data_IF_354797851745
#
_entry.id   IF_354797851745
#
_cell.length_a   1.000
_cell.length_b   1.000
_cell.length_c   1.000
_cell.angle_alpha   90.00
_cell.angle_beta   90.00
_cell.angle_gamma   90.00
#
_symmetry.space_group_name_H-M   'P 1'
#
loop_
_entity.id
_entity.type
_entity.pdbx_description
1 polymer ?
#
# COMPACT_ATOMS: atom_id res chain seq x y z
N UNK A 1 -23.51 -3.54 -15.08
CA UNK A 1 -23.65 -2.58 -14.22
C UNK A 1 -22.76 -3.34 -12.71
N UNK A 2 -21.43 -3.10 -12.55
CA UNK A 2 -21.03 -3.74 -11.56
C UNK A 2 -20.17 -2.86 -10.19
N UNK A 3 -21.31 -1.77 -10.34
CA UNK A 3 -20.81 -0.80 -9.30
C UNK A 3 -21.35 -1.25 -7.69
N UNK A 4 -22.16 -1.86 -7.52
CA UNK A 4 -22.92 -2.23 -6.13
C UNK A 4 -21.32 -3.51 -5.44
N UNK A 5 -21.11 -4.28 -6.41
CA UNK A 5 -19.84 -4.67 -5.51
C UNK A 5 -18.68 -4.24 -5.50
N UNK A 6 -18.37 -3.46 -6.78
CA UNK A 6 -16.88 -2.54 -6.55
C UNK A 6 -17.02 -1.72 -5.37
N UNK A 7 -18.01 -1.15 -4.60
CA UNK A 7 -18.22 -0.59 -3.47
C UNK A 7 -17.94 -1.21 -2.46
N UNK A 8 -18.84 -2.16 -2.55
CA UNK A 8 -18.91 -3.26 -1.28
C UNK A 8 -17.44 -3.86 -0.99
N UNK A 9 -16.23 -4.54 -1.90
CA UNK A 9 -15.02 -4.57 -1.58
C UNK A 9 -14.18 -3.70 -1.70
N UNK A 10 -14.11 -2.18 -2.12
CA UNK A 10 -13.78 -1.05 -1.38
C UNK A 10 -14.08 -1.12 -0.08
N UNK A 11 -15.17 -1.12 0.50
CA UNK A 11 -15.58 -1.23 2.14
C UNK A 11 -14.75 -1.74 2.77
N UNK A 12 -14.82 -3.51 2.26
CA UNK A 12 -14.04 -4.43 2.89
C UNK A 12 -12.49 -4.16 3.29
N UNK A 13 -11.80 -3.60 2.65
CA UNK A 13 -10.82 -3.09 1.72
C UNK A 13 -10.31 -2.52 3.23
N UNK A 14 -11.02 -1.20 3.51
CA UNK A 14 -11.37 -0.12 4.22
C UNK A 14 -11.07 -1.07 5.40
N UNK A 15 -12.14 -1.83 6.06
CA UNK A 15 -12.30 -2.38 7.12
C UNK A 15 -11.42 -3.42 7.61
N UNK A 16 -10.89 -4.01 6.68
CA UNK A 16 -9.28 -5.02 6.68
C UNK A 16 -8.07 -3.81 7.14
N UNK A 17 -8.26 -2.98 6.65
CA UNK A 17 -6.72 -2.12 6.95
C UNK A 17 -7.11 -1.32 8.28
N UNK A 18 -7.92 -1.22 8.49
CA UNK A 18 -8.19 -0.74 10.40
C UNK A 18 -7.66 -1.26 11.09
N UNK A 19 -8.07 -2.76 11.45
CA UNK A 19 -7.52 -4.16 12.46
C UNK A 19 -5.38 -3.91 11.89
N UNK A 20 -5.59 -4.30 10.68
CA UNK A 20 -4.01 -3.96 10.41
C UNK A 20 -2.80 -3.00 10.64
N UNK A 21 -3.26 -1.58 10.73
CA UNK A 21 -3.16 -0.26 11.06
C UNK A 21 -2.69 -0.29 12.65
N UNK A 22 -3.99 -0.76 13.05
CA UNK A 22 -3.97 -0.82 14.50
C UNK A 22 -3.14 -1.72 15.03
N UNK A 23 -2.53 -3.07 14.27
CA UNK A 23 -1.48 -3.66 15.08
C UNK A 23 -0.51 -3.37 14.80
N UNK A 24 -0.04 -2.71 13.53
CA UNK A 24 1.32 -2.04 12.78
C UNK A 24 1.68 -0.84 13.85
N UNK A 25 0.87 0.07 13.98
CA UNK A 25 0.98 1.11 14.48
C UNK A 25 1.23 1.19 15.99
N UNK A 26 1.37 0.51 17.02
CA UNK A 26 1.85 -0.11 17.88
C UNK A 26 3.68 -1.33 18.25
N UNK A 27 3.70 -1.32 16.77
CA UNK A 27 5.40 -1.66 16.52
C UNK A 27 6.41 -0.88 16.43
N UNK A 28 7.19 -0.92 17.15
CA UNK A 28 8.44 0.50 16.87
C UNK A 28 9.21 0.16 15.68
N UNK A 29 8.57 -1.00 14.92
CA UNK A 29 8.79 -1.68 13.32
C UNK A 29 7.84 -1.55 12.25
N UNK A 30 6.81 -0.07 12.58
CA UNK A 30 5.88 0.23 12.18
C UNK A 30 5.89 0.64 10.67
N UNK A 31 7.28 1.60 10.63
CA UNK A 31 7.82 1.81 9.34
C UNK A 31 8.26 0.44 8.17
N UNK A 32 9.06 -0.40 8.72
CA UNK A 32 9.66 -1.76 7.69
C UNK A 32 8.68 -2.28 7.36
N UNK A 33 7.49 -2.47 8.39
CA UNK A 33 6.04 -3.60 7.82
C UNK A 33 5.50 -3.37 7.21
N UNK A 34 5.09 -1.53 7.14
CA UNK A 34 4.65 -1.01 5.66
C UNK A 34 5.24 -1.08 4.61
N UNK A 35 6.27 -0.65 4.35
CA UNK A 35 7.64 -0.76 3.57
C UNK A 35 7.38 -2.20 2.75
N UNK A 36 7.79 -3.62 3.93
CA UNK A 36 7.96 -4.46 3.21
C UNK A 36 6.24 -4.84 2.88
N UNK A 37 4.94 -4.99 3.17
CA UNK A 37 3.55 -5.07 3.15
C UNK A 37 3.49 -4.20 1.89
N UNK A 38 3.91 -3.00 1.38
CA UNK A 38 3.76 -2.75 0.13
C UNK A 38 4.60 -3.29 -1.11
N UNK A 39 5.81 -4.00 -0.56
CA UNK A 39 6.18 -5.07 -1.93
C UNK A 39 5.52 -5.97 -2.05
N UNK A 40 4.50 -6.97 -0.88
CA UNK A 40 4.22 -8.13 -0.81
C UNK A 40 3.01 -7.58 -1.82
N UNK A 41 1.97 -6.45 -1.94
CA UNK A 41 0.92 -6.17 -2.47
C UNK A 41 0.97 -6.38 -3.95
N UNK A 42 2.60 -5.44 -4.06
CA UNK A 42 3.26 -5.50 -6.04
C UNK A 42 3.32 -7.00 -5.88
N UNK A 43 3.98 -7.93 -5.33
CA UNK A 43 4.09 -9.42 -6.11
C UNK A 43 3.07 -10.25 -5.81
N UNK A 44 2.26 -9.96 -4.94
CA UNK A 44 0.63 -10.80 -5.62
C UNK A 44 -0.27 -10.52 -7.05
N UNK A 45 0.57 -9.12 -7.30
CA UNK A 45 0.21 -9.00 -8.86
C UNK A 45 1.00 -10.17 -9.98
N UNK A 46 1.83 -10.08 -9.81
CA UNK A 46 3.02 -11.31 -10.34
C UNK A 46 2.51 -12.53 -9.91
N UNK A 47 2.35 -13.38 -8.64
CA UNK A 47 1.36 -14.37 -8.74
C UNK A 47 0.30 -14.58 -9.63
N UNK A 48 -0.52 -13.89 -9.83
CA UNK A 48 -1.82 -13.41 -10.36
C UNK A 48 -1.31 -13.79 -11.84
N UNK A 49 -0.61 -13.02 -12.31
CA UNK A 49 0.17 -13.00 -13.95
C UNK A 49 0.20 -14.32 -14.13
N UNK A 50 1.32 -15.03 -13.25
CA UNK A 50 1.56 -16.24 -13.46
C UNK A 50 0.93 -17.32 -13.20
N UNK A 51 -0.18 -17.16 -12.36
CA UNK A 51 -1.24 -18.44 -12.10
C UNK A 51 -2.57 -18.31 -13.07
N UNK A 52 -2.72 -17.32 -13.71
CA UNK A 52 -4.21 -17.08 -13.83
C UNK A 52 -4.34 -16.53 -15.41
N UNK A 53 -3.77 -17.25 -16.26
CA UNK A 53 -3.92 -16.52 -17.51
C UNK A 53 -2.96 -15.59 -18.39
N UNK A 54 -1.62 -14.96 -17.28
CA UNK A 54 -1.39 -13.77 -18.28
C UNK A 54 -0.60 -14.44 -19.17
N UNK A 55 0.08 -13.42 -20.03
CA UNK A 55 1.09 -13.31 -21.02
C UNK A 55 2.60 -13.25 -20.03
N UNK A 56 3.61 -13.44 -20.95
CA UNK A 56 5.16 -13.36 -20.67
C UNK A 56 4.94 -11.34 -20.88
N UNK A 57 4.06 -10.71 -20.92
CA UNK A 57 4.02 -9.42 -21.15
C UNK A 57 3.03 -8.75 -19.84
N UNK A 58 2.60 -9.49 -19.70
CA UNK A 58 1.97 -9.28 -18.52
C UNK A 58 2.24 -9.17 -17.08
N UNK A 59 3.24 -10.16 -17.16
CA UNK A 59 4.26 -10.62 -16.32
C UNK A 59 5.47 -9.73 -15.99
N UNK A 60 6.03 -9.37 -16.79
CA UNK A 60 6.91 -7.99 -17.37
C UNK A 60 6.41 -6.73 -16.53
N UNK A 61 5.16 -6.43 -16.85
CA UNK A 61 4.21 -5.28 -16.46
C UNK A 61 4.11 -5.23 -15.21
N UNK A 62 4.26 -6.35 -13.86
CA UNK A 62 3.72 -6.86 -12.82
C UNK A 62 5.05 -6.58 -12.11
N UNK A 63 5.72 -7.70 -12.68
CA UNK A 63 7.67 -7.55 -11.95
C UNK A 63 8.04 -5.87 -12.37
N UNK A 64 7.66 -4.92 -12.98
CA UNK A 64 7.61 -3.48 -13.51
C UNK A 64 7.12 -2.75 -11.94
N UNK A 65 6.38 -3.42 -11.93
CA UNK A 65 5.49 -2.75 -10.64
C UNK A 65 6.04 -3.25 -9.29
N UNK A 66 6.52 -4.47 -9.13
CA UNK A 66 7.20 -5.20 -8.07
C UNK A 66 8.94 -4.06 -7.72
N UNK A 67 9.39 -3.35 -9.04
CA UNK A 67 10.85 -3.08 -8.84
C UNK A 67 10.27 -1.26 -8.92
N UNK A 68 9.40 -1.21 -9.07
CA UNK A 68 8.79 0.31 -8.88
C UNK A 68 8.27 0.90 -7.20
N UNK A 69 7.69 -0.18 -6.59
CA UNK A 69 7.14 -0.56 -5.50
C UNK A 69 8.41 -0.59 -4.45
N UNK A 70 9.03 -1.47 -4.55
CA UNK A 70 10.23 -1.62 -3.70
C UNK A 70 11.51 -0.33 -4.10
N UNK A 71 11.33 0.67 -4.95
CA UNK A 71 11.98 2.05 -5.10
C UNK A 71 11.33 3.10 -3.83
N UNK A 72 9.75 2.85 -3.70
CA UNK A 72 9.43 3.42 -2.79
C UNK A 72 9.44 2.75 -1.49
N UNK A 73 9.27 1.38 -1.13
CA UNK A 73 9.92 0.82 0.18
C UNK A 73 10.95 1.48 0.35
N UNK A 74 12.00 1.41 -0.12
CA UNK A 74 13.79 1.96 -0.05
C UNK A 74 14.18 3.28 0.25
N UNK A 75 13.49 4.22 -0.50
CA UNK A 75 13.74 5.84 -0.16
C UNK A 75 12.57 6.06 1.05
N UNK A 76 11.07 5.15 1.42
CA UNK A 76 10.91 5.49 2.48
C UNK A 76 11.64 5.02 3.88
N UNK A 77 12.27 4.22 3.53
CA UNK A 77 12.88 3.54 4.64
C UNK A 77 14.74 4.26 4.80
N UNK A 78 15.10 5.00 3.79
CA UNK A 78 16.08 5.52 4.12
C UNK A 78 16.11 6.98 4.30
N UNK A 79 14.98 7.61 3.99
CA UNK A 79 14.89 8.89 4.21
C UNK A 79 13.87 9.51 5.11
N UNK A 80 12.35 9.22 4.35
CA UNK A 80 11.15 9.10 4.96
C UNK A 80 9.93 8.38 4.59
N UNK A 81 8.89 8.80 5.67
CA UNK A 81 8.11 7.53 5.91
C UNK A 81 6.95 8.39 4.42
N UNK A 82 7.35 9.29 4.42
CA UNK A 82 6.54 10.22 3.20
C UNK A 82 6.64 8.87 1.81
N UNK A 83 7.12 8.98 1.65
CA UNK A 83 7.84 7.48 0.33
C UNK A 83 6.83 6.29 0.30
N UNK A 84 6.48 5.70 1.53
CA UNK A 84 5.82 4.82 1.82
C UNK A 84 4.74 5.49 1.34
N UNK A 85 4.25 6.25 2.10
CA UNK A 85 2.63 6.85 1.91
C UNK A 85 2.22 6.96 -0.14
N UNK A 86 3.88 7.95 -0.54
CA UNK A 86 3.63 7.97 -2.06
C UNK A 86 3.19 6.54 -2.50
N UNK A 87 3.86 5.67 -2.24
CA UNK A 87 3.55 4.23 -2.47
C UNK A 87 2.57 3.09 -2.84
N UNK A 88 2.21 3.43 -1.39
CA UNK A 88 0.92 2.62 -1.14
C UNK A 88 -0.63 3.60 -2.31
N UNK A 89 -0.44 4.86 -2.05
CA UNK A 89 -0.88 6.05 -2.51
C UNK A 89 -1.10 5.78 -4.28
N UNK A 90 0.15 5.45 -5.10
CA UNK A 90 0.23 5.47 -6.22
C UNK A 90 0.02 3.97 -6.98
N UNK A 91 -0.50 3.02 -5.76
CA UNK A 91 -0.83 1.77 -5.87
C UNK A 91 -2.35 1.89 -6.48
N UNK A 92 -3.16 2.32 -5.78
CA UNK A 92 -4.28 2.16 -6.27
C UNK A 92 -3.94 3.46 -7.60
N UNK A 93 -3.78 3.84 -8.10
CA UNK A 93 -3.59 4.41 -9.69
C UNK A 93 -3.09 3.09 -10.57
N UNK A 94 -1.77 1.91 -10.28
CA UNK A 94 -1.66 1.05 -10.63
C UNK A 94 -3.22 -0.07 -10.90
N UNK A 95 -3.63 -0.42 -9.81
CA UNK A 95 -4.81 -0.99 -9.72
C UNK A 95 -5.89 -0.45 -10.88
N UNK A 96 -6.37 0.76 -10.90
CA UNK A 96 -7.14 1.54 -11.44
C UNK A 96 -6.53 1.55 -12.93
N UNK A 97 -5.58 1.74 -13.24
CA UNK A 97 -4.84 1.53 -14.79
C UNK A 97 -5.20 0.27 -15.15
N UNK A 98 -4.40 -0.67 -14.74
CA UNK A 98 -3.83 -2.41 -15.56
C UNK A 98 -5.10 -3.46 -14.71
N UNK A 99 -5.80 -2.65 -13.72
CA UNK A 99 -6.86 -4.20 -13.08
C UNK A 99 -8.41 -3.90 -13.77
N UNK A 100 -8.48 -2.26 -13.10
CA UNK A 100 -10.02 -1.73 -14.04
C UNK A 100 -10.80 -1.35 -14.93
N UNK A 101 -9.40 -0.74 -15.65
CA UNK A 101 -9.12 -0.36 -16.68
C UNK A 101 -8.46 -1.03 -17.65
N UNK A 102 -7.61 -1.44 -17.65
CA UNK A 102 -6.52 -2.46 -18.77
C UNK A 102 -6.64 -3.90 -18.68
N UNK A 103 -5.89 -3.95 -19.28
CA UNK A 103 -5.43 -5.71 -19.87
C UNK A 103 -5.70 -6.48 -18.59
N UNK A 104 -5.29 -6.19 -17.21
CA UNK A 104 -5.07 -6.75 -16.09
C UNK A 104 -6.48 -7.12 -16.09
N UNK A 105 -7.65 -6.92 -15.99
CA UNK A 105 -8.97 -7.56 -16.16
C UNK A 105 -9.21 -9.13 -15.93
N UNK A 106 -8.45 -9.91 -16.96
CA UNK A 106 -8.08 -10.88 -17.04
C UNK A 106 -7.71 -11.88 -15.99
N UNK A 107 -6.58 -11.70 -14.98
CA UNK A 107 -5.76 -12.67 -15.01
C UNK A 107 -5.86 -12.33 -13.10
N UNK A 108 -6.27 -11.41 -12.64
CA UNK A 108 -6.58 -10.51 -10.91
C UNK A 108 -8.31 -10.99 -10.74
N UNK A 109 -8.11 -11.64 -9.49
CA UNK A 109 -9.61 -11.67 -9.15
C UNK A 109 -10.44 -10.05 -9.38
N UNK A 110 -11.77 -10.11 -9.74
CA UNK A 110 -12.30 -9.01 -10.03
C UNK A 110 -12.56 -7.98 -8.44
N UNK A 111 -12.73 -8.91 -7.70
CA UNK A 111 -12.61 -8.88 -6.50
C UNK A 111 -11.77 -7.87 -5.51
N UNK A 112 -10.49 -8.17 -6.29
CA UNK A 112 -8.92 -7.84 -5.34
C UNK A 112 -8.87 -6.44 -5.89
N UNK A 113 -8.64 -5.79 -7.14
CA UNK A 113 -8.50 -4.41 -7.50
C UNK A 113 -9.05 -3.28 -6.46
N UNK A 114 -10.53 -3.75 -6.56
CA UNK A 114 -11.60 -2.59 -5.75
C UNK A 114 -11.53 -3.21 -3.96
N UNK A 115 -11.11 -4.04 -3.98
CA UNK A 115 -10.73 -4.08 -2.32
C UNK A 115 -9.46 -3.83 -2.34
N UNK A 116 -8.00 -3.76 -2.77
CA UNK A 116 -7.34 -2.94 -2.48
C UNK A 116 -7.06 -1.58 -2.48
N UNK A 117 -8.04 -0.76 -3.55
CA UNK A 117 -7.90 0.51 -3.46
C UNK A 117 -8.31 1.35 -2.44
N UNK A 118 -9.14 0.78 -1.54
CA UNK A 118 -9.74 1.25 -0.29
C UNK A 118 -8.93 0.56 1.23
N UNK A 119 -8.01 -0.30 1.00
CA UNK A 119 -7.01 -1.04 1.89
C UNK A 119 -5.78 0.43 2.06
N UNK A 120 -5.50 0.21 0.48
CA UNK A 120 -4.33 1.08 0.14
C UNK A 120 -4.68 2.76 0.66
N UNK A 121 -5.38 3.16 0.07
CA UNK A 121 -6.14 4.92 0.08
C UNK A 121 -5.96 4.59 2.19
N UNK A 122 -6.45 3.70 2.95
CA UNK A 122 -6.40 3.75 4.65
C UNK A 122 -4.74 3.89 4.73
N UNK A 123 -4.13 2.91 4.03
CA UNK A 123 -2.61 3.14 4.92
C UNK A 123 -1.89 4.30 3.99
N UNK A 124 -2.10 4.81 3.19
CA UNK A 124 -1.28 5.64 2.71
C UNK A 124 -1.57 7.38 3.58
N UNK A 125 -2.82 7.34 3.82
CA UNK A 125 -3.16 8.14 4.78
C UNK A 125 -2.94 8.08 6.27
N UNK A 126 -3.09 6.80 6.65
CA UNK A 126 -2.54 6.52 8.03
C UNK A 126 -0.67 6.67 7.90
N UNK A 127 0.02 6.60 7.03
CA UNK A 127 1.31 6.93 7.11
C UNK A 127 1.45 8.38 7.66
N UNK A 128 0.65 8.94 7.61
CA UNK A 128 0.84 10.67 7.52
C UNK A 128 0.43 11.02 9.33
N UNK A 129 0.08 10.60 9.03
CA UNK A 129 -0.70 10.51 11.09
C UNK A 129 0.14 10.09 11.42
N UNK A 130 1.03 8.88 11.69
CA UNK A 130 1.91 8.28 12.37
C UNK A 130 3.19 9.00 11.89
N UNK A 131 3.39 9.55 10.97
CA UNK A 131 4.56 10.73 11.19
C UNK A 131 4.14 11.97 11.94
N UNK A 132 3.44 12.28 11.64
CA UNK A 132 3.02 13.36 13.03
C UNK A 132 3.10 13.04 14.08
N UNK A 133 2.64 12.24 14.40
CA UNK A 133 2.63 11.58 15.95
C UNK A 133 4.34 11.67 16.31
N UNK A 134 4.83 10.87 15.55
CA UNK A 134 6.59 10.79 16.09
C UNK A 134 7.41 11.50 16.13
N UNK A 135 6.92 12.65 15.00
CA UNK A 135 7.61 14.43 14.81
C UNK A 135 7.05 14.89 16.27
N UNK A 136 5.93 14.88 16.74
CA UNK A 136 5.48 15.86 17.93
C UNK A 136 5.97 14.72 19.16
N UNK A 137 6.20 13.75 19.20
CA UNK A 137 6.81 13.19 20.11
C UNK A 137 8.28 13.54 20.63
N UNK A 138 9.29 13.83 19.57
CA UNK A 138 10.61 13.69 19.57
C UNK A 138 10.72 15.82 20.08
N UNK A 139 9.65 16.43 19.36
CA UNK A 139 9.82 18.16 19.75
C UNK A 139 9.63 17.72 21.37
N UNK A 140 8.62 17.35 21.71
CA UNK A 140 8.55 17.25 23.25
C UNK A 140 9.14 16.54 23.85
N UNK A 141 10.28 15.80 23.73
CA UNK A 141 11.13 15.14 24.46
C UNK A 141 12.36 16.10 24.53
N UNK A 142 12.45 16.91 23.58
CA UNK A 142 13.64 17.86 23.07
C UNK A 142 14.01 18.63 24.32
N UNK A 143 11.86 19.09 24.07
CA UNK A 143 12.11 20.48 24.61
C UNK A 143 11.79 20.34 26.36
N UNK A 144 11.60 18.55 27.30
CA UNK A 144 11.56 18.54 28.63
C UNK A 144 13.43 18.40 29.02
N UNK A 145 14.34 17.81 27.81
CA UNK A 145 15.59 17.56 28.32
C UNK A 145 15.95 19.52 27.98
N UNK A 146 15.69 19.96 27.82
CA UNK A 146 16.40 21.46 27.76
C UNK A 146 15.30 22.60 28.62
N UNK A 147 14.42 21.85 29.60
CA UNK A 147 14.08 22.65 30.60
C UNK A 147 14.84 21.77 32.13
N UNK A 148 15.44 21.06 32.17
CA UNK A 148 16.27 20.74 33.03
C UNK A 148 17.52 20.64 33.02
#
# INVERSE_FOLDING_TARGET
>A
MKFLPFILQSIAGVILAIPFIFIISRSKKWRPLLALSLVITALIYVIFAVSFRGDEYRVLIEISGVFLYSIFALLGMKYTPLWISLGWATHVFWDIGLHLLGGGVHYAPDWYPPFCLGFDLLIAISILFLMKRDTQYALFLKNELQSK
#
